data_IF_959730609056
#
_entry.id   IF_959730609056
#
_cell.length_a   1.000
_cell.length_b   1.000
_cell.length_c   1.000
_cell.angle_alpha   90.00
_cell.angle_beta   90.00
_cell.angle_gamma   90.00
#
_symmetry.space_group_name_H-M   'P 1'
#
loop_
_entity.id
_entity.type
_entity.pdbx_description
1 polymer ?
#
# COMPACT_ATOMS: atom_id res chain seq x y z
N UNK A 1 -21.31 -12.33 -5.76
CA UNK A 1 -19.96 -12.68 -5.92
C UNK A 1 -19.71 -12.24 -4.51
N UNK A 2 -19.05 -13.69 -3.90
CA UNK A 2 -18.42 -13.17 -2.37
C UNK A 2 -16.77 -12.74 -2.47
N UNK A 3 -16.24 -11.87 -1.79
CA UNK A 3 -14.97 -11.42 -1.37
C UNK A 3 -14.52 -11.53 -0.21
N UNK A 4 -13.46 -12.89 -0.28
CA UNK A 4 -13.18 -12.38 1.27
C UNK A 4 -11.43 -12.97 1.20
N UNK A 5 -10.75 -11.65 1.12
CA UNK A 5 -9.61 -11.59 0.92
C UNK A 5 -8.94 -11.18 2.58
N UNK A 6 -7.82 -11.55 2.72
CA UNK A 6 -7.36 -11.55 3.83
C UNK A 6 -5.74 -11.28 3.68
N UNK A 7 -4.97 -10.27 4.17
CA UNK A 7 -3.96 -9.43 4.24
C UNK A 7 -3.19 -9.43 5.57
N UNK A 8 -1.88 -9.98 6.22
CA UNK A 8 -1.45 -9.15 7.02
C UNK A 8 0.35 -9.23 6.40
N UNK A 9 0.69 -7.82 7.30
CA UNK A 9 2.07 -7.68 7.04
C UNK A 9 2.71 -6.94 8.22
N UNK A 10 3.86 -7.70 8.62
CA UNK A 10 4.42 -7.60 10.02
C UNK A 10 5.65 -7.15 9.41
N UNK A 11 6.43 -5.44 9.98
CA UNK A 11 6.73 -4.55 9.52
C UNK A 11 7.51 -4.37 10.40
N UNK A 12 9.09 -3.79 10.26
CA UNK A 12 9.67 -2.53 10.77
C UNK A 12 9.06 -1.59 11.33
N UNK A 13 9.09 -0.81 12.62
CA UNK A 13 8.74 0.36 12.89
C UNK A 13 9.14 1.78 12.69
N UNK A 14 10.61 1.64 12.38
CA UNK A 14 11.51 2.57 11.89
C UNK A 14 11.81 2.86 10.39
N UNK A 15 11.91 1.55 9.57
CA UNK A 15 12.39 1.40 8.51
C UNK A 15 10.98 1.46 7.68
N UNK A 16 9.83 0.88 8.27
CA UNK A 16 8.32 0.46 7.51
C UNK A 16 8.85 -1.10 6.62
N UNK A 17 10.31 -1.33 6.27
CA UNK A 17 10.67 -2.53 5.97
C UNK A 17 9.38 -3.64 6.16
N UNK A 18 9.14 -4.70 5.19
CA UNK A 18 8.41 -5.46 5.19
C UNK A 18 9.29 -6.75 5.78
N UNK A 19 8.82 -7.45 7.17
CA UNK A 19 8.97 -8.66 7.82
C UNK A 19 8.31 -9.82 7.10
N UNK A 20 7.64 -9.82 7.12
CA UNK A 20 6.64 -10.71 6.70
C UNK A 20 5.00 -10.67 6.22
N UNK A 21 5.08 -11.10 4.83
CA UNK A 21 3.81 -10.93 4.59
C UNK A 21 3.23 -11.94 4.23
N UNK A 22 1.59 -12.36 4.22
CA UNK A 22 0.54 -13.30 4.28
C UNK A 22 -0.48 -12.48 3.80
N UNK A 23 -0.61 -13.33 2.14
CA UNK A 23 -1.75 -12.92 1.53
C UNK A 23 -3.02 -14.01 1.20
N UNK A 24 -4.35 -14.19 1.67
CA UNK A 24 -5.32 -15.14 1.49
C UNK A 24 -6.26 -14.71 0.76
N UNK A 25 -6.33 -14.80 -0.28
CA UNK A 25 -7.51 -14.61 -1.31
C UNK A 25 -9.17 -15.49 -1.81
N UNK A 26 -10.05 -15.27 -1.57
CA UNK A 26 -11.20 -15.68 -2.14
C UNK A 26 -11.90 -15.06 -2.53
N UNK A 27 -12.09 -15.03 -4.13
CA UNK A 27 -12.53 -14.23 -4.78
C UNK A 27 -13.56 -14.79 -6.05
N UNK A 28 -14.84 -15.65 -5.89
CA UNK A 28 -15.56 -16.38 -6.82
C UNK A 28 -15.05 -17.64 -6.44
N UNK A 29 -14.68 -18.61 -7.74
CA UNK A 29 -14.00 -19.91 -7.66
C UNK A 29 -12.82 -19.42 -7.35
N UNK A 30 -11.59 -19.24 -7.22
CA UNK A 30 -10.35 -18.77 -7.42
C UNK A 30 -9.98 -18.60 -5.64
N UNK A 31 -9.39 -19.69 -5.45
CA UNK A 31 -8.40 -19.55 -3.82
C UNK A 31 -6.96 -19.53 -4.22
N UNK A 32 -6.54 -19.00 -3.58
CA UNK A 32 -4.61 -18.65 -3.09
C UNK A 32 -4.18 -17.82 -2.22
N UNK A 33 -2.91 -18.69 -1.53
CA UNK A 33 -1.96 -18.08 -0.34
C UNK A 33 -0.69 -17.85 -1.21
N UNK A 34 -0.21 -16.63 -0.54
CA UNK A 34 1.11 -16.25 -1.05
C UNK A 34 1.89 -15.68 0.55
N UNK A 35 2.69 -16.41 0.72
CA UNK A 35 3.46 -16.20 1.90
C UNK A 35 5.38 -15.52 1.53
N UNK A 36 5.59 -15.08 2.15
CA UNK A 36 6.83 -13.95 1.48
C UNK A 36 7.41 -13.39 3.16
N UNK A 37 8.83 -13.81 3.20
CA UNK A 37 9.52 -13.72 4.32
C UNK A 37 10.57 -13.17 4.23
N UNK A 38 11.08 -11.73 5.08
CA UNK A 38 12.27 -11.16 5.14
C UNK A 38 13.32 -11.97 5.55
N UNK A 39 14.73 -12.27 4.87
CA UNK A 39 15.77 -12.67 5.86
C UNK A 39 17.02 -11.44 5.80
N UNK A 40 17.06 -10.92 6.69
CA UNK A 40 18.09 -9.60 6.48
C UNK A 40 19.62 -9.87 6.76
N UNK A 41 20.27 -11.33 6.84
CA UNK A 41 21.42 -12.03 6.84
C UNK A 41 21.52 -11.86 5.22
N UNK A 42 20.54 -12.16 4.10
CA UNK A 42 20.54 -12.20 2.80
C UNK A 42 20.65 -11.22 1.81
N UNK A 43 19.46 -9.98 3.01
CA UNK A 43 18.84 -8.89 2.09
C UNK A 43 17.61 -9.55 1.59
N UNK A 44 17.10 -10.46 1.82
CA UNK A 44 15.77 -11.03 0.36
C UNK A 44 14.50 -11.46 0.98
N UNK A 45 13.57 -11.32 -0.06
CA UNK A 45 12.20 -11.40 0.07
C UNK A 45 12.25 -12.94 0.02
N UNK A 46 11.89 -14.37 0.40
CA UNK A 46 11.36 -15.16 -0.09
C UNK A 46 10.13 -15.82 -0.26
N UNK A 47 9.23 -15.80 -1.64
CA UNK A 47 8.16 -16.25 -1.82
C UNK A 47 7.87 -17.41 -1.84
N UNK A 48 7.38 -18.49 -1.29
CA UNK A 48 7.31 -19.54 -1.50
C UNK A 48 8.07 -20.39 -2.01
N UNK A 49 9.41 -20.14 -1.85
CA UNK A 49 10.74 -20.02 -1.53
C UNK A 49 11.30 -19.73 -3.14
N UNK A 50 10.90 -18.74 -4.27
CA UNK A 50 11.59 -17.92 -4.96
C UNK A 50 12.04 -16.81 -4.37
N UNK A 51 13.58 -16.34 -4.29
CA UNK A 51 13.69 -15.03 -3.83
C UNK A 51 13.79 -14.07 -4.92
N UNK A 52 13.94 -13.16 -3.88
CA UNK A 52 14.12 -11.52 -3.99
C UNK A 52 15.21 -10.51 -3.77
N UNK A 53 15.88 -9.95 -4.27
CA UNK A 53 17.20 -9.33 -3.48
C UNK A 53 16.98 -7.98 -3.31
N UNK A 54 16.64 -7.50 -2.30
CA UNK A 54 15.84 -6.02 -1.79
C UNK A 54 16.81 -5.34 -0.69
N UNK A 55 16.20 -4.13 -0.18
CA UNK A 55 16.54 -3.48 0.55
C UNK A 55 16.22 -3.74 1.74
N UNK A 56 16.86 -3.31 3.29
CA UNK A 56 15.87 -3.94 4.44
C UNK A 56 14.88 -2.96 4.63
N UNK A 57 14.61 -1.84 3.64
CA UNK A 57 13.35 -0.83 4.02
C UNK A 57 12.58 -0.82 2.79
N UNK A 58 12.26 -1.70 2.05
CA UNK A 58 11.65 -2.50 1.09
C UNK A 58 9.90 -2.77 1.92
N UNK A 59 9.32 -1.60 1.35
CA UNK A 59 7.77 -1.58 1.53
C UNK A 59 6.46 -2.52 0.97
N UNK A 60 5.60 -2.35 1.05
CA UNK A 60 4.63 -3.02 0.35
C UNK A 60 3.81 -1.84 0.43
N UNK A 61 2.63 -2.00 -0.01
CA UNK A 61 1.28 -0.99 -0.19
C UNK A 61 0.60 -1.22 1.69
N UNK A 62 0.67 -2.22 2.55
CA UNK A 62 0.23 -2.17 3.56
C UNK A 62 1.27 -1.21 4.05
N UNK A 63 2.52 -1.65 4.12
CA UNK A 63 3.81 -0.40 4.98
C UNK A 63 3.79 1.16 4.65
N UNK A 64 3.57 1.08 3.08
CA UNK A 64 3.24 2.47 2.42
C UNK A 64 2.24 3.34 3.51
N UNK A 65 1.03 2.65 3.79
CA UNK A 65 -0.46 2.97 4.32
C UNK A 65 -0.44 3.07 5.73
N UNK A 66 0.87 2.56 6.45
CA UNK A 66 0.53 2.14 7.58
C UNK A 66 2.09 3.39 7.95
N UNK A 67 3.11 4.02 6.90
CA UNK A 67 3.73 4.71 6.70
C UNK A 67 3.50 6.40 6.96
N UNK A 68 2.43 6.49 6.09
CA UNK A 68 1.80 7.82 5.81
C UNK A 68 0.80 8.52 7.25
N UNK A 69 0.66 7.23 7.77
CA UNK A 69 -0.40 8.18 9.08
C UNK A 69 0.49 7.97 10.08
N UNK A 70 1.94 8.10 10.22
CA UNK A 70 3.10 8.23 11.38
C UNK A 70 4.01 8.74 11.18
N UNK A 71 4.32 9.23 9.90
CA UNK A 71 5.21 10.29 9.54
C UNK A 71 4.63 11.51 9.22
N UNK A 72 5.41 12.90 9.34
CA UNK A 72 4.83 14.14 9.31
C UNK A 72 5.09 14.47 7.59
N UNK A 73 4.02 15.06 6.71
CA UNK A 73 3.78 15.37 5.62
C UNK A 73 5.18 16.02 4.71
N UNK A 74 6.52 16.94 5.68
CA UNK A 74 7.06 17.63 5.04
C UNK A 74 8.10 16.15 4.88
N UNK A 75 8.32 15.39 5.46
CA UNK A 75 8.92 14.20 5.01
C UNK A 75 8.29 13.26 4.17
N UNK A 76 7.67 13.22 3.85
CA UNK A 76 6.92 12.44 3.07
C UNK A 76 6.71 12.49 1.80
N UNK A 77 6.32 14.11 1.35
CA UNK A 77 6.32 14.87 0.12
C UNK A 77 7.70 14.48 -0.71
N UNK A 78 7.64 14.13 -2.05
CA UNK A 78 8.16 14.36 -2.89
C UNK A 78 8.99 12.93 -3.04
N UNK A 79 9.03 12.20 -1.51
CA UNK A 79 10.32 11.01 -1.05
C UNK A 79 10.05 9.73 -1.57
N UNK A 80 10.87 9.43 -2.78
CA UNK A 80 10.69 8.05 -3.22
C UNK A 80 11.13 6.96 -1.71
N UNK A 81 10.66 5.75 -2.07
CA UNK A 81 10.47 4.61 -1.37
C UNK A 81 10.60 3.55 -1.92
N UNK A 82 11.60 2.60 -1.32
CA UNK A 82 11.45 1.04 -2.33
C UNK A 82 10.51 0.61 -2.03
N UNK A 83 9.52 -0.03 -2.72
CA UNK A 83 8.66 -0.88 -2.73
C UNK A 83 8.27 -2.20 -3.80
N UNK A 84 8.02 -3.07 -3.07
CA UNK A 84 8.06 -4.36 -3.45
C UNK A 84 6.40 -5.01 -3.72
N UNK A 85 5.90 -5.28 -5.07
CA UNK A 85 4.92 -5.70 -5.53
C UNK A 85 4.83 -7.00 -6.06
N UNK A 86 4.74 -7.93 -5.05
CA UNK A 86 4.85 -9.46 -5.16
C UNK A 86 5.95 -10.02 -6.14
N UNK A 87 7.20 -9.40 -5.39
CA UNK A 87 8.67 -9.84 -6.45
C UNK A 87 8.71 -9.10 -7.66
N UNK A 88 8.11 -8.13 -7.86
CA UNK A 88 7.98 -6.99 -8.79
C UNK A 88 8.62 -5.73 -8.01
N UNK A 89 9.95 -5.63 -8.37
CA UNK A 89 10.30 -3.49 -8.18
C UNK A 89 9.59 -2.78 -8.71
N UNK A 90 9.06 -1.96 -7.60
CA UNK A 90 8.46 -0.59 -7.77
C UNK A 90 8.95 0.35 -6.73
N UNK A 91 8.58 1.65 -6.97
CA UNK A 91 9.05 2.56 -5.86
C UNK A 91 7.62 3.62 -5.93
N UNK A 92 7.73 4.02 -4.99
CA UNK A 92 6.44 4.56 -4.65
C UNK A 92 6.85 6.40 -4.32
N UNK A 93 6.27 7.02 -3.58
CA UNK A 93 6.11 8.33 -3.50
C UNK A 93 4.68 8.80 -2.88
N UNK A 94 4.65 9.62 -1.67
CA UNK A 94 3.12 10.36 -1.25
C UNK A 94 3.76 11.72 -2.11
N UNK A 95 2.73 12.55 -2.79
CA UNK A 95 2.88 14.17 -2.84
C UNK A 95 1.78 14.91 -2.40
N UNK A 96 1.98 15.22 -1.91
CA UNK A 96 1.18 16.85 -1.17
C UNK A 96 0.20 17.31 -2.04
N UNK A 97 -1.02 17.37 -2.61
CA UNK A 97 -1.95 17.71 -3.49
C UNK A 97 -2.58 19.07 -2.83
N UNK A 98 -2.76 18.98 -1.43
CA UNK A 98 -3.69 19.87 -1.05
C UNK A 98 -3.54 19.54 0.74
N UNK A 99 -4.24 20.77 1.36
CA UNK A 99 -4.81 20.54 3.02
C UNK A 99 -6.16 21.02 3.26
N UNK A 100 -7.14 19.91 3.10
CA UNK A 100 -8.42 20.12 3.11
C UNK A 100 -9.07 19.76 4.03
N UNK A 101 -10.33 20.15 4.32
CA UNK A 101 -11.47 19.64 5.52
C UNK A 101 -12.27 18.37 4.52
N UNK A 102 -12.35 17.28 5.32
CA UNK A 102 -13.02 16.17 5.40
C UNK A 102 -14.21 15.49 6.23
N UNK A 103 -15.40 15.28 5.47
CA UNK A 103 -16.47 15.58 6.85
C UNK A 103 -16.49 14.18 7.11
N UNK A 104 -16.57 13.76 8.21
CA UNK A 104 -16.23 12.29 8.68
C UNK A 104 -17.96 12.32 9.77
N UNK A 105 -18.79 11.77 9.69
CA UNK A 105 -20.20 12.25 10.14
C UNK A 105 -20.54 13.55 10.51
N UNK A 106 -20.59 14.23 11.91
CA UNK A 106 -20.69 15.79 12.14
C UNK A 106 -19.55 16.62 12.45
N UNK A 107 -17.97 15.92 12.35
CA UNK A 107 -16.81 16.54 12.73
C UNK A 107 -16.24 17.02 11.27
N UNK A 108 -16.05 17.90 11.13
CA UNK A 108 -14.78 18.44 9.59
C UNK A 108 -13.16 18.25 10.22
N UNK A 109 -12.53 17.15 9.62
CA UNK A 109 -11.18 17.23 9.89
C UNK A 109 -10.44 17.47 9.18
N UNK A 110 -9.38 18.36 9.66
CA UNK A 110 -8.43 18.71 8.69
C UNK A 110 -7.38 17.79 8.44
N UNK A 111 -7.04 17.40 6.64
CA UNK A 111 -6.19 16.45 6.74
C UNK A 111 -5.34 16.81 5.66
N UNK A 112 -3.88 16.35 5.79
CA UNK A 112 -3.05 16.30 4.22
C UNK A 112 -3.68 15.26 3.57
N UNK A 113 -4.21 16.10 2.40
CA UNK A 113 -4.58 15.20 0.97
C UNK A 113 -3.20 14.88 0.26
N UNK A 114 -2.96 13.33 -0.03
CA UNK A 114 -1.77 12.96 -0.72
C UNK A 114 -2.33 12.47 -2.18
N UNK A 115 -1.30 12.36 -2.97
CA UNK A 115 -1.51 11.64 -4.46
C UNK A 115 -0.24 10.65 -4.20
N UNK A 116 -1.02 9.45 -4.30
CA UNK A 116 0.04 7.98 -4.09
C UNK A 116 0.71 7.34 -5.91
N UNK A 117 1.73 8.19 -5.53
CA UNK A 117 2.53 7.76 -7.15
C UNK A 117 3.00 5.96 -6.97
N UNK A 118 2.82 4.92 -8.07
CA UNK A 118 3.49 3.80 -7.72
C UNK A 118 4.23 3.62 -9.43
N UNK A 119 5.32 3.03 -9.36
CA UNK A 119 5.60 2.94 -10.57
C UNK A 119 6.62 1.77 -10.15
N UNK A 120 6.21 0.83 -11.44
CA UNK A 120 7.94 -0.23 -11.77
C UNK A 120 8.80 0.02 -11.74
N UNK A 121 10.03 -0.23 -11.24
CA UNK A 121 11.22 0.34 -11.26
C UNK A 121 12.18 -0.84 -11.62
N UNK A 122 11.37 -1.72 -11.78
CA UNK A 122 12.43 -3.25 -12.48
C UNK A 122 11.79 -4.13 -12.88
N UNK A 123 12.19 -5.28 -13.36
CA UNK A 123 11.35 -6.49 -14.29
C UNK A 123 10.83 -7.38 -12.83
N UNK A 124 9.65 -7.90 -13.37
CA UNK A 124 9.35 -9.08 -12.84
C UNK A 124 10.08 -10.32 -11.92
N UNK A 125 10.82 -10.44 -11.04
CA UNK A 125 11.45 -11.33 -10.64
C UNK A 125 10.97 -12.42 -10.63
N UNK A 126 9.45 -12.15 -10.55
CA UNK A 126 8.59 -13.76 -10.54
C UNK A 126 7.24 -13.28 -10.77
N UNK A 127 6.73 -14.27 -11.14
CA UNK A 127 4.93 -13.76 -11.89
C UNK A 127 4.04 -14.58 -10.68
N UNK A 128 3.28 -13.99 -10.06
CA UNK A 128 1.87 -14.78 -9.58
C UNK A 128 1.39 -14.30 -9.82
N UNK A 129 -0.03 -15.24 -9.54
CA UNK A 129 -1.49 -15.11 -10.34
C UNK A 129 -2.43 -13.42 -9.84
N UNK A 130 -2.90 -13.39 -11.23
CA UNK A 130 -3.54 -12.17 -11.11
C UNK A 130 -5.07 -11.90 -10.60
N UNK A 131 -5.14 -13.08 -10.06
CA UNK A 131 -6.56 -13.84 -9.75
C UNK A 131 -7.25 -12.36 -8.06
N UNK A 132 -5.93 -12.02 -7.63
CA UNK A 132 -6.44 -10.92 -6.37
C UNK A 132 -6.59 -8.99 -7.53
N UNK A 133 -7.91 -8.95 -7.37
CA UNK A 133 -8.81 -7.75 -8.20
C UNK A 133 -7.83 -6.43 -7.08
N UNK A 134 -7.48 -6.59 -5.93
CA UNK A 134 -6.80 -5.41 -5.35
C UNK A 134 -5.29 -5.38 -5.67
N UNK A 135 -4.95 -6.21 -5.63
CA UNK A 135 -2.83 -6.13 -5.96
C UNK A 135 -3.09 -5.54 -7.46
N UNK A 136 -3.91 -6.22 -8.25
CA UNK A 136 -3.77 -5.93 -9.87
C UNK A 136 -3.99 -4.38 -10.21
N UNK A 137 -4.81 -4.03 -9.37
CA UNK A 137 -5.02 -2.88 -9.70
C UNK A 137 -3.97 -1.93 -8.46
N UNK A 138 -4.22 -1.98 -8.17
CA UNK A 138 -3.44 -1.44 -6.42
C UNK A 138 -1.87 -0.46 -7.12
N UNK A 139 -1.13 -1.46 -7.98
CA UNK A 139 0.19 -1.15 -8.39
C UNK A 139 0.21 -0.34 -10.04
N UNK A 140 -0.77 -0.57 -10.57
CA UNK A 140 -1.32 -0.33 -11.74
C UNK A 140 -0.93 1.03 -12.15
N UNK A 141 0.27 1.45 -13.21
CA UNK A 141 0.64 2.71 -13.62
C UNK A 141 -0.88 3.47 -13.77
N UNK A 142 -2.18 3.10 -14.74
CA UNK A 142 -3.06 3.98 -14.74
C UNK A 142 -4.26 4.57 -13.72
N UNK A 143 -3.35 3.94 -12.54
CA UNK A 143 -4.60 4.75 -11.72
C UNK A 143 -4.02 5.45 -11.13
N UNK A 144 -4.78 6.72 -10.32
CA UNK A 144 -5.17 7.83 -9.70
C UNK A 144 -5.56 6.82 -8.42
N UNK A 145 -3.93 7.23 -7.52
CA UNK A 145 -4.42 6.73 -5.60
C UNK A 145 -4.80 8.11 -4.88
N UNK A 146 -5.42 8.72 -4.00
CA UNK A 146 -5.53 9.32 -3.44
C UNK A 146 -5.97 9.38 -1.98
N UNK A 147 -5.40 10.05 -1.09
CA UNK A 147 -5.26 9.38 0.88
C UNK A 147 -5.34 10.58 1.18
N UNK A 148 -6.40 10.74 2.13
CA UNK A 148 -6.82 11.61 3.12
C UNK A 148 -6.25 11.59 4.65
N UNK A 149 -5.41 12.05 5.38
CA UNK A 149 -4.80 12.00 6.69
C UNK A 149 -4.96 12.76 7.62
N UNK A 150 -5.50 12.41 8.57
CA UNK A 150 -5.37 13.70 9.60
C UNK A 150 -4.53 14.30 10.22
N UNK A 151 -3.96 15.56 10.54
CA UNK A 151 -2.97 16.26 10.61
C UNK A 151 -2.77 15.94 11.68
N UNK A 152 -3.50 16.23 12.75
CA UNK A 152 -3.54 15.71 14.24
C UNK A 152 -4.56 14.80 14.93
N UNK A 153 -3.82 14.49 16.12
CA UNK A 153 -4.57 13.54 16.99
C UNK A 153 -3.66 12.12 16.42
N UNK A 154 -5.03 11.51 16.05
CA UNK A 154 -4.80 9.54 15.52
C UNK A 154 -3.76 9.50 14.27
N UNK A 155 -3.97 10.57 13.63
CA UNK A 155 -3.34 10.69 12.20
C UNK A 155 -3.89 9.39 11.15
N UNK A 156 -5.29 9.55 10.93
CA UNK A 156 -5.86 8.10 10.85
C UNK A 156 -6.15 8.60 8.97
N UNK A 157 -6.17 7.47 8.48
CA UNK A 157 -6.66 7.81 6.96
C UNK A 157 -8.03 7.81 6.82
N UNK A 158 -8.54 8.85 6.62
CA UNK A 158 -10.22 8.97 6.99
C UNK A 158 -10.85 9.10 5.37
N UNK A 159 -9.81 9.03 4.42
CA UNK A 159 -10.78 8.91 3.28
C UNK A 159 -9.73 8.27 2.17
N UNK A 160 -9.66 7.44 1.23
CA UNK A 160 -9.12 7.29 0.08
C UNK A 160 -9.74 6.89 -1.35
N UNK A 161 -9.41 7.42 -2.14
CA UNK A 161 -9.98 6.97 -3.53
C UNK A 161 -8.83 6.29 -4.75
N UNK A 162 -9.20 5.62 -5.31
CA UNK A 162 -8.72 5.05 -6.48
C UNK A 162 -9.58 5.08 -7.78
N UNK A 163 -8.63 6.00 -8.70
CA UNK A 163 -9.40 6.47 -9.97
C UNK A 163 -8.91 5.31 -10.84
N UNK A 164 -9.77 4.33 -11.95
CA UNK A 164 -8.74 3.42 -13.00
C UNK A 164 -9.92 3.05 -13.91
N UNK A 165 -9.86 3.31 -15.29
CA UNK A 165 -10.01 2.81 -15.99
C UNK A 165 -11.96 3.37 -16.66
N UNK A 166 -11.83 4.53 -15.68
CA UNK A 166 -13.16 5.55 -15.47
C UNK A 166 -14.48 5.34 -14.44
N UNK A 167 -13.71 4.39 -13.66
CA UNK A 167 -14.06 4.31 -12.57
C UNK A 167 -13.66 4.71 -11.05
N UNK A 168 -14.27 5.42 -10.50
CA UNK A 168 -14.03 6.02 -8.90
C UNK A 168 -14.13 5.08 -7.70
N UNK A 169 -13.44 4.50 -7.21
CA UNK A 169 -13.75 3.70 -5.85
C UNK A 169 -13.45 5.05 -4.93
N UNK A 170 -14.01 5.10 -3.71
CA UNK A 170 -14.19 5.92 -2.53
C UNK A 170 -14.39 5.31 -1.38
N UNK A 171 -13.73 5.06 -0.29
CA UNK A 171 -13.48 5.06 0.78
C UNK A 171 -13.43 6.04 1.97
N UNK A 172 -14.58 6.11 2.71
CA UNK A 172 -14.73 7.08 3.97
C UNK A 172 -14.55 6.13 4.93
N UNK A 173 -14.02 6.79 6.26
CA UNK A 173 -13.78 6.32 7.55
C UNK A 173 -15.61 6.04 8.07
N UNK A 174 -16.08 5.26 8.15
CA UNK A 174 -17.78 5.96 9.09
C UNK A 174 -17.37 5.81 10.74
N UNK A 175 -18.25 6.90 11.02
CA UNK A 175 -18.14 6.94 12.64
C UNK A 175 -18.31 5.74 13.22
N UNK A 176 -17.28 5.17 14.30
CA UNK A 176 -17.42 4.30 15.02
C UNK A 176 -18.11 5.34 16.65
#
# INVERSE_FOLDING_TARGET
>A
WFVDNYYITEFDSLSFGVRKYTKNIQQGSYRGILNCKFDSTSSTLTYNGNLVSVPDSIQNIFTLLARVSRQPSDYLDTKWFPMDHEGTRHRARFLLADIEKVKIGNEDILCDHFRLDIEQSGEALIQFSPYDYFMDHVASAKALRQIWVEQTGKRRIVKASVSIYGMTVIAVLQDN
#
